data_IF_348974315009
#
_entry.id   IF_348974315009
#
_cell.length_a   1.000
_cell.length_b   1.000
_cell.length_c   1.000
_cell.angle_alpha   90.00
_cell.angle_beta   90.00
_cell.angle_gamma   90.00
#
_symmetry.space_group_name_H-M   'P 1'
#
loop_
_entity.id
_entity.type
_entity.pdbx_description
1 polymer ?
#
# COMPACT_ATOMS: atom_id res chain seq x y z
N UNK A 1 -12.97 -7.74 -11.57
CA UNK A 1 -12.28 -8.54 -11.71
C UNK A 1 -11.04 -9.13 -10.64
N UNK A 2 -10.78 -9.11 -10.18
CA UNK A 2 -9.80 -9.20 -8.47
C UNK A 2 -8.99 -10.69 -8.78
N UNK A 3 -7.32 -10.63 -8.57
CA UNK A 3 -7.03 -10.00 -7.77
C UNK A 3 -6.68 -8.80 -8.65
N UNK A 4 -6.17 -7.43 -8.17
CA UNK A 4 -5.68 -6.67 -8.87
C UNK A 4 -4.57 -5.87 -8.16
N UNK A 5 -3.57 -5.70 -9.18
CA UNK A 5 -2.41 -4.91 -8.51
C UNK A 5 -1.11 -3.92 -8.91
N UNK A 6 -0.63 -3.01 -8.20
CA UNK A 6 -0.07 -1.84 -8.77
C UNK A 6 1.70 -1.85 -7.63
N UNK A 7 2.64 -1.20 -8.05
CA UNK A 7 3.65 -1.30 -7.55
C UNK A 7 3.95 0.52 -7.12
N UNK A 8 4.38 1.24 -6.08
CA UNK A 8 5.02 2.35 -6.12
C UNK A 8 5.95 2.28 -6.19
N UNK A 9 7.35 2.64 -6.57
CA UNK A 9 8.62 2.87 -6.24
C UNK A 9 8.84 4.13 -6.00
N UNK A 10 9.88 4.07 -4.84
CA UNK A 10 10.34 5.26 -4.19
C UNK A 10 11.30 5.90 -4.55
N UNK A 11 12.58 5.25 -5.15
CA UNK A 11 13.76 5.59 -5.83
C UNK A 11 15.02 5.73 -4.65
N UNK A 12 14.64 5.28 -3.56
CA UNK A 12 15.47 5.64 -2.65
C UNK A 12 14.79 4.53 -1.36
N UNK A 13 15.55 4.54 -0.68
CA UNK A 13 15.05 3.89 0.94
C UNK A 13 14.76 4.67 1.44
N UNK A 14 13.37 4.37 2.28
CA UNK A 14 11.98 5.03 2.75
C UNK A 14 12.19 4.49 3.95
N UNK A 15 12.22 5.31 5.60
CA UNK A 15 11.58 4.75 6.56
C UNK A 15 10.21 5.20 6.87
N UNK A 16 9.33 4.25 6.50
CA UNK A 16 7.50 4.36 6.79
C UNK A 16 7.35 4.41 7.98
N UNK A 17 6.82 5.60 8.71
CA UNK A 17 6.41 5.69 9.84
C UNK A 17 4.65 5.15 9.94
N UNK A 18 4.12 5.67 8.47
CA UNK A 18 2.48 5.63 8.52
C UNK A 18 2.10 5.60 7.23
N UNK A 19 1.02 4.89 7.01
CA UNK A 19 0.51 4.40 5.50
C UNK A 19 -0.49 5.04 5.34
N UNK A 20 -1.31 6.30 4.98
CA UNK A 20 -3.00 6.91 4.70
C UNK A 20 -3.24 6.08 3.52
N UNK A 21 -4.12 5.36 3.11
CA UNK A 21 -5.24 4.39 1.89
C UNK A 21 -6.64 5.48 1.89
N UNK A 22 -7.04 6.09 0.89
CA UNK A 22 -8.12 6.40 0.21
C UNK A 22 -8.52 5.49 -0.88
N UNK A 23 -10.10 5.13 -0.50
CA UNK A 23 -10.55 4.32 -1.66
C UNK A 23 -11.98 3.72 -1.60
N UNK A 24 -11.93 3.52 -2.26
CA UNK A 24 -13.81 3.24 -2.60
C UNK A 24 -14.18 1.54 -3.02
N UNK A 25 -14.81 1.00 -2.45
CA UNK A 25 -14.98 -0.56 -2.55
C UNK A 25 -13.92 -1.33 -2.25
N UNK A 26 -12.75 -0.90 -1.75
CA UNK A 26 -11.81 -1.97 -1.82
C UNK A 26 -12.21 -3.38 -0.60
N UNK A 27 -12.12 -4.26 -0.84
CA UNK A 27 -12.42 -4.79 0.59
C UNK A 27 -11.23 -5.51 1.27
N UNK A 28 -10.70 -6.61 0.71
CA UNK A 28 -9.15 -6.68 1.20
C UNK A 28 -8.01 -6.29 0.21
N UNK A 29 -7.21 -5.74 0.96
CA UNK A 29 -6.04 -5.19 0.41
C UNK A 29 -4.97 -5.65 1.46
N UNK A 30 -4.23 -6.72 0.58
CA UNK A 30 -2.83 -7.14 0.71
C UNK A 30 -1.69 -5.89 0.82
N UNK A 31 -0.55 -5.37 0.98
CA UNK A 31 0.61 -4.41 1.06
C UNK A 31 2.12 -5.60 1.38
N UNK A 32 2.83 -5.31 -0.01
CA UNK A 32 3.88 -6.30 0.13
C UNK A 32 5.16 -5.33 0.23
N UNK A 33 6.02 -5.22 0.35
CA UNK A 33 7.45 -4.39 0.76
C UNK A 33 8.42 -5.17 -0.06
N UNK A 34 9.60 -4.28 -0.53
CA UNK A 34 11.00 -4.87 -0.93
C UNK A 34 11.98 -3.42 -0.52
N UNK A 35 12.75 -4.05 -0.27
CA UNK A 35 14.41 -3.47 -0.17
C UNK A 35 15.02 -3.22 -1.25
N UNK A 36 15.22 -4.12 -2.28
CA UNK A 36 16.19 -4.56 -3.26
C UNK A 36 15.87 -3.12 -4.40
N UNK A 37 17.14 -3.34 -5.07
CA UNK A 37 17.30 -2.51 -6.01
C UNK A 37 16.09 -2.49 -7.03
N UNK A 38 15.77 -3.61 -7.49
CA UNK A 38 14.69 -3.80 -8.64
C UNK A 38 13.47 -4.22 -7.94
N UNK A 39 12.24 -4.21 -8.94
CA UNK A 39 11.47 -4.79 -8.07
C UNK A 39 11.14 -5.91 -8.09
N UNK A 40 11.58 -6.77 -7.07
CA UNK A 40 11.73 -7.93 -6.49
C UNK A 40 11.69 -8.65 -4.87
N UNK A 41 12.03 -9.39 -4.61
CA UNK A 41 12.06 -10.25 -3.54
C UNK A 41 10.61 -9.29 -2.28
N UNK A 42 9.39 -9.19 -2.56
CA UNK A 42 8.75 -8.83 -1.92
C UNK A 42 8.41 -9.80 -0.78
N UNK A 43 8.17 -8.90 0.16
CA UNK A 43 7.49 -10.04 1.41
C UNK A 43 6.49 -9.39 1.89
N UNK A 44 5.59 -10.10 2.20
CA UNK A 44 4.47 -9.53 3.03
C UNK A 44 4.60 -8.69 3.98
N UNK A 45 3.91 -7.71 4.30
CA UNK A 45 4.24 -7.00 5.39
C UNK A 45 2.72 -6.53 6.00
N UNK A 46 1.94 -5.89 5.32
CA UNK A 46 0.18 -5.76 5.59
C UNK A 46 -0.63 -6.49 5.13
N UNK A 47 -1.86 -7.28 5.54
CA UNK A 47 -3.12 -7.61 5.39
C UNK A 47 -3.79 -7.17 6.08
N UNK A 48 -5.19 -6.48 5.22
CA UNK A 48 -6.51 -5.44 6.07
C UNK A 48 -7.66 -5.81 5.46
N UNK A 49 -8.60 -5.85 6.15
CA UNK A 49 -9.76 -5.97 5.41
C UNK A 49 -10.67 -4.72 5.75
N UNK A 50 -10.55 -3.89 4.85
CA UNK A 50 -11.59 -2.41 4.95
C UNK A 50 -13.11 -2.33 5.29
N UNK A 51 -13.67 -1.75 5.76
CA UNK A 51 -14.92 -1.92 5.95
C UNK A 51 -15.30 -1.24 5.36
N UNK A 52 -16.45 -1.93 4.58
CA UNK A 52 -17.86 -1.11 3.71
C UNK A 52 -18.33 0.15 3.84
N UNK A 53 -18.31 1.47 2.90
CA UNK A 53 -18.77 2.72 3.21
C UNK A 53 -19.97 3.33 2.52
N UNK A 54 -20.48 2.33 1.94
CA UNK A 54 -22.05 2.76 1.29
C UNK A 54 -21.46 3.72 0.18
N UNK A 55 -20.50 3.28 -0.43
CA UNK A 55 -20.26 4.99 -1.24
C UNK A 55 -19.44 5.98 -0.86
N UNK A 56 -19.53 5.45 0.31
CA UNK A 56 -18.44 7.09 1.27
C UNK A 56 -16.72 6.78 1.09
N UNK A 57 -16.15 7.64 0.96
CA UNK A 57 -15.06 7.27 0.99
C UNK A 57 -13.79 6.81 1.82
N UNK A 58 -13.39 5.68 1.79
CA UNK A 58 -12.68 4.71 2.98
C UNK A 58 -11.50 4.83 3.42
N UNK A 59 -11.37 5.43 4.69
CA UNK A 59 -9.98 6.31 5.04
C UNK A 59 -9.61 5.05 6.15
N UNK A 60 -8.06 4.37 5.68
CA UNK A 60 -7.27 4.11 6.50
C UNK A 60 -5.98 3.87 6.73
N UNK A 61 -5.89 4.53 8.11
CA UNK A 61 -4.48 4.46 8.79
C UNK A 61 -3.72 3.55 9.38
N UNK A 62 -2.56 3.43 8.82
CA UNK A 62 -1.95 2.46 9.27
C UNK A 62 -0.26 2.70 9.57
N UNK A 63 -0.47 2.43 11.21
CA UNK A 63 0.81 2.26 11.66
C UNK A 63 2.41 1.45 11.55
N UNK A 64 2.96 1.77 10.39
CA UNK A 64 4.03 1.41 10.16
C UNK A 64 5.56 0.62 11.02
N UNK A 65 5.23 0.86 12.12
CA UNK A 65 6.27 0.64 13.27
C UNK A 65 7.45 0.62 12.95
N UNK A 66 8.15 1.90 11.93
CA UNK A 66 9.47 1.99 11.36
C UNK A 66 10.13 0.99 10.21
N UNK A 67 9.00 0.68 9.62
CA UNK A 67 9.49 -0.57 8.43
C UNK A 67 10.00 0.91 7.24
N UNK A 68 10.97 0.02 6.49
CA UNK A 68 11.90 0.06 5.21
C UNK A 68 11.38 -0.63 4.02
N UNK A 69 11.41 0.35 3.07
CA UNK A 69 10.85 -0.20 1.81
C UNK A 69 11.98 0.75 0.51
N UNK A 70 11.92 0.30 -0.58
CA UNK A 70 12.31 1.14 -1.76
C UNK A 70 10.79 0.86 -2.96
N UNK A 71 10.45 -0.07 -3.13
CA UNK A 71 9.19 -0.90 -3.41
C UNK A 71 7.54 -0.90 -2.35
N UNK A 72 6.87 -1.09 -2.51
CA UNK A 72 5.42 -1.07 -2.03
C UNK A 72 4.32 -1.53 -3.13
N UNK A 73 4.07 -2.86 -2.94
CA UNK A 73 3.16 -3.61 -4.30
C UNK A 73 1.83 -3.63 -3.60
N UNK A 74 1.05 -2.84 -3.75
CA UNK A 74 -0.68 -2.93 -3.28
C UNK A 74 -0.91 -4.17 -3.93
N UNK A 75 -1.92 -4.80 -3.46
CA UNK A 75 -2.77 -6.13 -3.88
C UNK A 75 -4.02 -6.07 -3.38
N UNK A 76 -4.68 -5.63 -4.53
CA UNK A 76 -6.62 -5.56 -3.90
C UNK A 76 -6.80 -6.69 -4.30
N UNK A 77 -6.71 -8.05 -3.45
CA UNK A 77 -7.08 -9.20 -3.46
C UNK A 77 -8.91 -9.52 -3.49
N UNK A 78 -9.72 -8.74 -3.39
CA UNK A 78 -11.28 -8.75 -2.93
C UNK A 78 -11.71 -7.19 -3.15
N UNK A 79 -12.74 -6.93 -3.66
CA UNK A 79 -13.44 -5.56 -3.16
C UNK A 79 -15.15 -5.95 -3.16
N UNK A 80 -15.73 -4.61 -2.68
CA UNK A 80 -17.38 -4.74 -1.99
C UNK A 80 -18.35 -4.88 -3.75
N UNK A 81 -17.35 -4.67 -4.85
CA UNK A 81 -18.79 -4.16 -5.53
C UNK A 81 -17.84 -5.07 -6.77
N UNK A 82 -17.96 -4.95 -8.06
CA UNK A 82 -17.32 -5.31 -9.36
C UNK A 82 -15.91 -4.53 -9.85
N UNK A 83 -16.24 -3.26 -9.41
CA UNK A 83 -14.80 -2.27 -9.25
C UNK A 83 -14.77 -1.55 -7.87
N UNK A 84 -13.53 -1.47 -8.01
CA UNK A 84 -12.55 -0.78 -6.68
C UNK A 84 -11.80 -0.24 -7.00
N UNK A 85 -11.31 1.33 -6.71
CA UNK A 85 -10.70 2.51 -6.71
C UNK A 85 -10.21 2.94 -5.64
N UNK A 86 -8.80 3.56 -5.85
CA UNK A 86 -7.39 3.30 -5.29
C UNK A 86 -7.80 5.59 -5.27
N UNK A 87 -7.96 6.38 -4.97
CA UNK A 87 -8.05 7.87 -4.28
C UNK A 87 -6.62 8.66 -4.03
N UNK A 88 -6.55 7.36 -3.47
CA UNK A 88 -4.60 8.15 -2.74
C UNK A 88 -4.09 7.28 -1.87
N UNK A 89 -3.32 7.10 -2.05
CA UNK A 89 -2.09 6.62 -1.05
C UNK A 89 -1.56 7.65 -0.70
N UNK A 90 -0.73 7.67 0.78
CA UNK A 90 0.42 8.54 1.41
C UNK A 90 1.25 7.67 1.87
N UNK A 91 2.24 7.36 1.47
CA UNK A 91 3.94 7.06 2.88
C UNK A 91 4.08 7.92 3.91
N UNK A 92 3.87 8.20 5.10
CA UNK A 92 4.34 9.35 5.37
C UNK A 92 5.55 8.61 6.61
N UNK A 93 6.98 9.47 6.43
CA UNK A 93 8.32 8.92 6.99
C UNK A 93 9.41 9.70 6.45
N UNK A 94 10.50 8.94 6.32
CA UNK A 94 11.96 9.88 6.12
C UNK A 94 12.26 9.34 5.39
N UNK A 95 13.12 9.66 4.48
CA UNK A 95 14.15 9.03 3.14
C UNK A 95 15.23 9.06 4.35
N UNK A 96 16.13 8.03 3.80
CA UNK A 96 17.06 7.02 4.58
C UNK A 96 18.37 7.21 4.06
N UNK A 97 18.26 7.56 2.93
CA UNK A 97 19.28 7.02 1.99
C UNK A 97 19.22 7.93 0.43
N UNK A 98 19.68 8.06 -0.11
CA UNK A 98 19.78 8.65 -2.12
C UNK A 98 20.41 7.20 -2.47
N UNK A 99 19.62 6.81 -3.54
CA UNK A 99 20.94 5.81 -3.96
C UNK A 99 21.50 6.50 -5.28
N UNK A 100 22.97 6.48 -5.06
CA UNK A 100 23.79 6.57 -6.06
C UNK A 100 23.87 6.09 -7.05
#
# INVERSE_FOLDING_TARGET
MFPQEFIVCFHRLVRIERLVIRSYFVRTLKIEKSTAKEPVDFEQWIERDLVHTEGQLQNEEIMARDDHATYLRFIITSAFDHIAAVYSISAEGVAVSDLS
#
